data_IF_647360248395
#
_entry.id   IF_647360248395
#
_cell.length_a   1.000
_cell.length_b   1.000
_cell.length_c   1.000
_cell.angle_alpha   90.00
_cell.angle_beta   90.00
_cell.angle_gamma   90.00
#
_symmetry.space_group_name_H-M   'P 1'
#
loop_
_entity.id
_entity.type
_entity.pdbx_description
1 polymer ?
#
# COMPACT_ATOMS: atom_id res chain seq x y z
N UNK A 1 -32.62 5.94 28.59
CA UNK A 1 -30.94 5.92 28.72
C UNK A 1 -31.26 7.41 28.30
N UNK A 2 -30.90 8.09 28.80
CA UNK A 2 -30.57 9.54 27.96
C UNK A 2 -29.69 9.90 27.17
N UNK A 3 -29.71 10.90 26.11
CA UNK A 3 -28.75 11.00 25.16
C UNK A 3 -27.28 11.83 25.50
N UNK A 4 -27.45 12.25 27.11
CA UNK A 4 -26.33 12.63 27.85
C UNK A 4 -25.75 11.56 28.42
N UNK A 5 -26.47 10.79 28.74
CA UNK A 5 -25.46 9.25 29.39
C UNK A 5 -24.41 8.57 27.93
N UNK A 6 -25.48 8.18 26.67
CA UNK A 6 -24.37 8.13 25.62
C UNK A 6 -23.48 8.66 25.56
N UNK A 7 -23.63 10.06 25.14
CA UNK A 7 -22.09 11.11 25.12
C UNK A 7 -21.74 10.52 26.30
N UNK A 8 -21.35 10.77 27.35
CA UNK A 8 -20.55 10.25 28.57
C UNK A 8 -19.96 9.32 28.46
N UNK A 9 -20.35 8.37 28.03
CA UNK A 9 -19.62 6.89 27.61
C UNK A 9 -18.87 6.83 26.63
N UNK A 10 -19.34 7.60 25.69
CA UNK A 10 -18.40 7.59 24.31
C UNK A 10 -17.40 8.25 24.56
N UNK A 11 -17.49 9.65 25.71
CA UNK A 11 -16.19 10.06 25.84
C UNK A 11 -15.72 9.67 26.63
N UNK A 12 -15.99 8.93 27.74
CA UNK A 12 -14.85 7.67 28.78
C UNK A 12 -14.65 7.01 27.64
N UNK A 13 -14.92 6.52 26.73
CA UNK A 13 -13.97 5.33 25.82
C UNK A 13 -12.60 6.28 25.34
N UNK A 14 -13.25 7.14 24.64
CA UNK A 14 -12.62 8.11 24.06
C UNK A 14 -11.63 8.02 24.65
N UNK A 15 -10.98 8.78 26.06
CA UNK A 15 -10.19 9.49 26.58
C UNK A 15 -9.45 7.84 27.17
N UNK A 16 -10.13 6.78 27.21
CA UNK A 16 -9.22 5.23 27.30
C UNK A 16 -8.30 5.19 26.50
N UNK A 17 -9.08 5.09 25.37
CA UNK A 17 -8.32 4.61 24.18
C UNK A 17 -7.47 5.63 23.83
N UNK A 18 -6.95 7.15 24.37
CA UNK A 18 -6.45 8.28 23.82
C UNK A 18 -5.03 8.12 25.14
N UNK A 19 -5.48 7.38 26.61
CA UNK A 19 -4.75 7.08 27.31
C UNK A 19 -4.04 5.61 27.09
N UNK A 20 -4.55 4.69 26.46
CA UNK A 20 -4.03 3.14 26.15
C UNK A 20 -3.06 3.98 25.11
N UNK A 21 -3.62 5.06 23.88
CA UNK A 21 -2.42 4.92 23.03
C UNK A 21 -1.33 5.57 23.26
N UNK A 22 -1.45 6.59 24.14
CA UNK A 22 -0.48 7.63 24.50
C UNK A 22 0.52 6.40 25.35
N UNK A 23 0.50 5.35 26.21
CA UNK A 23 1.29 4.41 26.67
C UNK A 23 1.75 3.77 26.06
N UNK A 24 1.16 2.97 24.86
CA UNK A 24 1.93 2.58 23.45
C UNK A 24 2.44 3.68 22.66
N UNK A 25 3.10 5.01 22.42
CA UNK A 25 3.18 5.60 21.51
C UNK A 25 4.11 5.41 20.97
N UNK A 26 5.43 5.22 22.02
CA UNK A 26 6.54 4.13 21.10
C UNK A 26 6.68 3.14 20.32
N UNK A 27 5.62 2.18 21.32
CA UNK A 27 5.61 1.02 19.83
C UNK A 27 4.60 1.62 18.52
N UNK A 28 3.71 2.39 18.53
CA UNK A 28 3.27 3.07 17.74
C UNK A 28 3.97 3.72 16.55
N UNK A 29 5.13 3.70 17.02
CA UNK A 29 5.91 4.45 16.12
C UNK A 29 6.82 4.07 15.87
N UNK A 30 7.19 3.26 16.04
CA UNK A 30 8.65 2.30 16.38
C UNK A 30 8.04 1.21 15.25
N UNK A 31 6.44 0.33 15.30
CA UNK A 31 5.99 -0.34 14.35
C UNK A 31 6.42 -0.08 12.89
N UNK A 32 6.00 1.16 12.52
CA UNK A 32 5.46 1.79 11.15
C UNK A 32 7.20 1.99 10.40
N UNK A 33 8.11 2.38 11.62
CA UNK A 33 9.18 3.17 11.03
C UNK A 33 10.15 1.72 10.63
N UNK A 34 10.10 0.48 11.81
CA UNK A 34 10.49 -0.54 11.08
C UNK A 34 10.11 -0.95 9.58
N UNK A 35 8.84 -1.48 9.74
CA UNK A 35 7.86 -1.84 8.21
C UNK A 35 8.49 -0.50 7.32
N UNK A 36 8.97 0.59 7.73
CA UNK A 36 9.16 1.39 6.14
C UNK A 36 10.59 1.02 5.91
N UNK A 37 11.55 0.72 6.98
CA UNK A 37 12.92 0.40 7.13
C UNK A 37 12.62 -0.85 5.84
N UNK A 38 12.36 -2.10 6.63
CA UNK A 38 12.11 -3.35 5.87
C UNK A 38 11.85 -3.12 4.13
N UNK A 39 10.76 -2.16 4.21
CA UNK A 39 10.09 -1.78 2.66
C UNK A 39 11.44 -1.45 1.78
N UNK A 40 12.34 -0.16 2.29
CA UNK A 40 13.19 0.41 1.23
C UNK A 40 14.23 -1.07 1.03
N UNK A 41 14.80 -1.73 2.38
CA UNK A 41 15.77 -2.77 1.95
C UNK A 41 15.30 -3.90 1.04
N UNK A 42 13.95 -4.20 0.92
CA UNK A 42 13.26 -5.16 -0.03
C UNK A 42 13.55 -4.00 -1.39
N UNK A 43 13.35 -2.92 -1.21
CA UNK A 43 12.70 -2.29 -2.53
C UNK A 43 14.75 -2.21 -3.08
N UNK A 44 15.36 -1.62 -2.54
CA UNK A 44 17.18 -1.71 -2.87
C UNK A 44 18.16 -3.13 -3.19
N UNK A 45 17.03 -4.35 -2.03
CA UNK A 45 17.62 -5.77 -2.58
C UNK A 45 16.91 -5.78 -4.26
N UNK A 46 15.91 -5.75 -4.33
CA UNK A 46 15.59 -5.82 -5.58
C UNK A 46 16.73 -5.65 -6.86
N UNK A 47 16.80 -4.69 -6.59
CA UNK A 47 18.05 -3.76 -7.87
C UNK A 47 19.28 -4.86 -7.34
N UNK A 48 20.19 -4.71 -5.88
CA UNK A 48 20.83 -5.28 -5.93
C UNK A 48 21.47 -5.70 -4.25
N UNK A 49 21.79 -6.56 -3.89
CA UNK A 49 21.78 -6.72 -2.56
C UNK A 49 22.94 -6.21 -1.93
N UNK A 50 23.66 -5.40 -2.71
CA UNK A 50 25.24 -4.64 -2.56
C UNK A 50 24.62 -3.09 -2.32
N UNK A 51 23.52 -2.95 -2.93
CA UNK A 51 22.85 -1.66 -2.66
C UNK A 51 21.79 -1.52 -0.82
N UNK A 52 22.02 -2.20 -0.20
CA UNK A 52 21.39 -2.17 1.26
C UNK A 52 22.37 -1.21 1.65
N UNK A 53 23.40 -1.16 1.30
CA UNK A 53 24.64 -0.16 1.89
C UNK A 53 24.05 1.51 1.93
N UNK A 54 23.21 1.16 0.85
CA UNK A 54 23.13 3.05 0.43
C UNK A 54 21.99 3.65 1.11
N UNK A 55 21.38 2.56 1.88
CA UNK A 55 19.97 2.83 2.89
C UNK A 55 20.13 4.45 3.52
N UNK A 56 18.74 4.98 3.65
CA UNK A 56 18.88 6.00 4.33
C UNK A 56 17.65 6.56 5.64
N UNK A 57 18.38 6.66 6.62
CA UNK A 57 17.89 6.53 7.97
C UNK A 57 16.64 7.65 7.93
N UNK A 58 16.80 8.60 7.58
CA UNK A 58 15.75 9.71 7.29
C UNK A 58 15.27 9.39 6.73
N UNK A 59 14.90 8.46 5.53
CA UNK A 59 13.57 8.49 4.43
C UNK A 59 12.64 7.44 5.20
N UNK A 60 13.35 6.79 6.02
CA UNK A 60 12.77 5.72 6.50
C UNK A 60 11.91 6.18 7.85
N UNK A 61 12.14 7.24 8.56
CA UNK A 61 10.88 7.92 9.34
C UNK A 61 9.73 8.71 8.38
N UNK A 62 10.01 9.17 7.32
CA UNK A 62 8.77 9.46 6.02
C UNK A 62 8.07 8.34 5.62
N UNK A 63 8.53 6.76 5.85
CA UNK A 63 8.19 5.87 4.90
C UNK A 63 7.20 5.62 6.04
N UNK A 64 8.13 4.99 7.16
CA UNK A 64 7.09 4.91 8.22
C UNK A 64 6.13 5.64 8.87
N UNK A 65 5.96 7.18 8.85
CA UNK A 65 5.06 7.77 8.70
C UNK A 65 3.75 7.70 7.83
N UNK A 66 4.31 7.32 6.69
CA UNK A 66 3.31 7.05 5.66
C UNK A 66 2.36 5.74 6.10
N UNK A 67 3.17 4.89 6.00
CA UNK A 67 2.88 3.95 6.59
C UNK A 67 1.80 3.99 7.98
N UNK A 68 2.11 4.65 8.88
CA UNK A 68 1.27 4.71 10.09
C UNK A 68 0.17 5.42 9.77
N UNK A 69 0.03 6.53 8.87
CA UNK A 69 -1.34 7.26 7.96
C UNK A 69 -1.84 5.96 7.31
N UNK A 70 -1.51 5.21 6.50
CA UNK A 70 -2.34 3.75 6.45
C UNK A 70 -2.70 2.84 7.13
N UNK A 71 -1.97 2.80 8.46
CA UNK A 71 -2.17 1.99 9.77
C UNK A 71 -3.55 2.62 10.41
N UNK A 72 -3.36 3.99 10.24
CA UNK A 72 -4.52 4.68 11.67
C UNK A 72 -5.84 4.99 10.47
N UNK A 73 -6.05 4.97 9.28
CA UNK A 73 -6.91 5.23 8.33
C UNK A 73 -7.43 3.51 8.63
N UNK A 74 -7.05 2.71 7.93
CA UNK A 74 -7.40 1.20 8.30
C UNK A 74 -7.87 0.69 9.63
N UNK A 75 -7.38 0.95 10.50
CA UNK A 75 -7.47 0.65 11.99
C UNK A 75 -8.84 1.36 12.48
N UNK A 76 -8.73 2.63 11.94
CA UNK A 76 -9.95 3.66 12.49
C UNK A 76 -11.11 3.24 11.33
N UNK A 77 -11.25 3.12 10.38
CA UNK A 77 -12.96 2.25 9.70
C UNK A 77 -13.00 1.02 10.47
N UNK A 78 -11.54 0.14 10.73
CA UNK A 78 -12.24 -1.33 11.80
C UNK A 78 -13.06 -0.69 12.96
N UNK A 79 -11.86 -0.26 13.51
CA UNK A 79 -12.91 0.28 14.72
C UNK A 79 -13.95 0.73 14.73
N UNK A 80 -14.68 1.74 13.58
CA UNK A 80 -16.03 2.31 13.40
C UNK A 80 -16.95 1.24 13.46
N UNK A 81 -16.67 0.12 11.75
CA UNK A 81 -17.31 -0.77 11.88
C UNK A 81 -17.69 -1.52 12.77
N UNK A 82 -16.29 -1.90 13.57
CA UNK A 82 -16.85 -2.82 15.24
C UNK A 82 -17.48 -1.82 16.34
N UNK A 83 -17.46 -1.12 16.35
CA UNK A 83 -18.53 -0.41 17.52
C UNK A 83 -20.28 -0.20 17.09
N UNK A 84 -20.68 0.44 15.87
CA UNK A 84 -21.65 -0.04 14.79
C UNK A 84 -21.99 -1.50 15.09
N UNK A 85 -20.92 -2.56 14.80
CA UNK A 85 -21.53 -3.99 14.83
C UNK A 85 -21.79 -3.93 16.34
N UNK A 86 -20.99 -3.52 17.16
CA UNK A 86 -21.55 -4.01 18.86
C UNK A 86 -22.90 -3.18 19.31
N UNK A 87 -22.91 -2.06 19.01
CA UNK A 87 -24.22 -0.93 19.27
C UNK A 87 -25.36 -1.94 18.38
N UNK A 88 -25.19 -2.36 17.63
CA UNK A 88 -26.50 -3.42 16.94
C UNK A 88 -26.96 -4.61 17.54
N UNK A 89 -25.82 -5.67 18.11
CA UNK A 89 -26.12 -6.78 18.96
C UNK A 89 -26.25 -6.57 20.01
N UNK A 90 -26.09 -5.23 20.56
CA UNK A 90 -26.71 -5.09 22.24
C UNK A 90 -28.34 -4.82 21.96
N UNK A 91 -28.21 -3.88 21.02
CA UNK A 91 -29.67 -3.66 20.88
C UNK A 91 -30.88 -4.67 20.50
N UNK A 92 -30.17 -5.68 20.19
CA UNK A 92 -31.27 -6.79 19.76
C UNK A 92 -31.49 -7.72 20.80
N UNK A 93 -30.21 -8.21 22.07
CA UNK A 93 -30.65 -8.53 22.95
C UNK A 93 -31.44 -8.10 24.19
N UNK A 94 -31.93 -7.20 24.04
CA UNK A 94 -32.91 -6.46 24.82
C UNK A 94 -33.71 -7.34 25.00
N UNK A 95 -34.41 -7.23 23.94
CA UNK A 95 -35.99 -8.15 23.92
C UNK A 95 -35.98 -9.43 24.51
N UNK A 96 -36.64 -9.50 25.20
CA UNK A 96 -36.64 -11.25 26.41
C UNK A 96 -37.55 -11.71 25.11
N UNK A 97 -37.04 -13.12 24.71
CA UNK A 97 -37.59 -14.16 23.52
C UNK A 97 -38.66 -14.83 24.22
N UNK A 98 -39.18 -14.48 25.47
CA UNK A 98 -40.19 -15.97 26.04
C UNK A 98 -41.42 -15.78 25.67
N UNK A 99 -41.83 -14.95 25.19
CA UNK A 99 -43.07 -14.32 24.96
C UNK A 99 -44.06 -13.38 23.24
N UNK A 100 -42.89 -13.70 22.22
CA UNK A 100 -43.18 -13.65 21.28
C UNK A 100 -43.87 -15.10 20.47
N UNK A 101 -45.29 -14.77 19.68
CA UNK A 101 -45.68 -15.84 19.12
C UNK A 101 -44.86 -15.72 17.86
N UNK A 102 -44.69 -17.02 17.18
CA UNK A 102 -44.31 -17.24 16.00
C UNK A 102 -44.56 -16.14 15.09
N UNK A 103 -44.02 -15.37 14.72
CA UNK A 103 -44.34 -14.61 13.35
C UNK A 103 -44.46 -15.42 12.15
N UNK A 104 -45.88 -15.91 11.76
CA UNK A 104 -45.88 -16.36 10.47
C UNK A 104 -45.06 -16.06 9.32
N UNK A 105 -43.90 -15.64 8.94
CA UNK A 105 -43.19 -15.46 7.85
C UNK A 105 -43.60 -15.68 6.45
N UNK A 106 -44.63 -14.71 5.63
CA UNK A 106 -44.67 -15.20 4.39
C UNK A 106 -43.48 -15.11 3.45
N UNK A 107 -43.08 -16.34 3.24
CA UNK A 107 -41.63 -16.61 2.70
C UNK A 107 -41.33 -15.87 1.72
N UNK A 108 -42.38 -15.78 0.87
CA UNK A 108 -41.90 -14.98 -1.15
C UNK A 108 -41.78 -13.80 -1.18
N UNK A 109 -42.07 -12.91 -0.03
CA UNK A 109 -41.73 -11.93 0.34
C UNK A 109 -40.43 -11.18 0.22
N UNK A 110 -39.77 -11.67 1.30
CA UNK A 110 -39.02 -11.81 1.78
C UNK A 110 -38.04 -12.44 0.85
N UNK A 111 -37.73 -13.30 0.18
CA UNK A 111 -36.71 -14.30 -0.44
C UNK A 111 -36.42 -13.15 -2.28
N UNK A 112 -37.83 -12.30 -2.53
CA UNK A 112 -37.22 -11.56 -3.62
C UNK A 112 -36.37 -10.44 -3.04
N UNK A 113 -36.78 -9.36 -2.04
CA UNK A 113 -35.85 -8.88 -1.63
C UNK A 113 -34.78 -9.28 -0.54
N UNK A 114 -34.11 -10.62 -0.54
CA UNK A 114 -33.00 -11.31 -0.84
C UNK A 114 -32.07 -11.21 -1.66
N UNK A 115 -32.96 -11.60 -2.98
CA UNK A 115 -32.44 -11.52 -4.38
C UNK A 115 -31.69 -10.35 -4.95
N UNK A 116 -32.94 -9.29 -4.38
CA UNK A 116 -32.99 -7.92 -5.18
C UNK A 116 -31.39 -7.51 -4.69
N UNK A 117 -31.49 -7.47 -3.21
CA UNK A 117 -30.34 -7.12 -2.88
C UNK A 117 -28.65 -7.69 -2.67
N UNK A 118 -28.95 -9.42 -2.96
CA UNK A 118 -27.67 -9.99 -3.56
C UNK A 118 -27.39 -9.35 -4.51
N UNK A 119 -28.26 -9.27 -5.58
CA UNK A 119 -27.99 -8.06 -7.18
C UNK A 119 -27.31 -6.83 -6.57
N UNK A 120 -28.18 -6.27 -6.05
CA UNK A 120 -26.97 -5.00 -5.73
C UNK A 120 -25.74 -4.91 -5.34
N UNK A 121 -25.76 -6.45 -4.38
CA UNK A 121 -24.17 -6.54 -3.81
C UNK A 121 -23.22 -6.73 -4.85
N UNK A 122 -23.83 -7.53 -5.87
CA UNK A 122 -22.81 -7.77 -6.49
C UNK A 122 -22.26 -6.46 -8.00
N UNK A 123 -23.89 -5.88 -7.90
CA UNK A 123 -23.36 -4.58 -9.03
C UNK A 123 -22.41 -3.96 -7.87
N UNK A 124 -22.53 -3.72 -6.99
CA UNK A 124 -21.50 -2.72 -6.56
C UNK A 124 -20.33 -3.11 -6.53
N UNK A 125 -19.71 -4.62 -5.88
CA UNK A 125 -18.73 -5.17 -6.36
C UNK A 125 -18.13 -5.35 -7.65
N UNK A 126 -18.75 -5.57 -8.60
CA UNK A 126 -18.62 -5.25 -10.30
C UNK A 126 -18.34 -3.51 -10.54
N UNK A 127 -19.00 -2.40 -9.87
CA UNK A 127 -19.18 -1.07 -9.69
C UNK A 127 -17.08 -0.90 -9.25
N UNK A 128 -16.85 -1.19 -8.22
CA UNK A 128 -15.72 -1.47 -7.31
C UNK A 128 -14.81 -2.20 -8.39
N UNK A 129 -14.54 -3.40 -8.95
CA UNK A 129 -13.92 -3.62 -10.01
C UNK A 129 -13.38 -3.02 -11.32
N UNK A 130 -14.55 -2.48 -11.51
CA UNK A 130 -14.70 -1.72 -13.12
C UNK A 130 -13.93 -0.46 -12.35
N UNK A 131 -14.23 0.55 -11.40
CA UNK A 131 -13.42 1.61 -10.70
C UNK A 131 -11.77 1.18 -10.57
N UNK A 132 -11.77 -0.01 -9.83
CA UNK A 132 -10.51 -0.32 -9.77
C UNK A 132 -9.49 -0.33 -10.94
N UNK A 133 -9.80 -1.33 -11.90
CA UNK A 133 -9.57 -1.75 -13.45
C UNK A 133 -9.26 -0.06 -14.32
N UNK A 134 -10.20 1.04 -13.94
CA UNK A 134 -10.19 1.50 -14.85
C UNK A 134 -8.79 2.66 -13.83
N UNK A 135 -8.54 2.64 -12.34
CA UNK A 135 -7.44 3.49 -11.94
C UNK A 135 -6.08 2.46 -12.31
N UNK A 136 -6.39 1.37 -12.26
CA UNK A 136 -5.03 0.23 -12.46
C UNK A 136 -4.63 1.11 -14.04
N UNK A 137 -5.55 1.12 -15.25
CA UNK A 137 -5.54 1.82 -16.65
C UNK A 137 -4.60 3.12 -16.51
N UNK A 138 -5.03 4.09 -15.50
CA UNK A 138 -4.93 4.93 -15.91
C UNK A 138 -4.39 5.57 -13.99
N UNK A 139 -3.15 5.04 -13.65
CA UNK A 139 -2.67 5.38 -12.23
C UNK A 139 -2.31 6.91 -11.90
N UNK A 140 -2.91 7.86 -12.27
CA UNK A 140 -2.88 9.14 -12.14
C UNK A 140 -2.98 10.05 -10.43
N UNK A 141 -3.23 9.35 -10.30
CA UNK A 141 -2.78 9.39 -8.53
C UNK A 141 -3.05 8.71 -7.78
N UNK A 142 -2.13 7.28 -6.62
CA UNK A 142 -2.34 7.18 -5.81
C UNK A 142 -3.20 7.51 -4.42
N UNK A 143 -3.72 8.60 -4.55
CA UNK A 143 -4.74 9.09 -3.20
C UNK A 143 -5.51 8.70 -3.57
N UNK A 144 -6.10 8.66 -5.19
CA UNK A 144 -7.20 8.09 -5.77
C UNK A 144 -7.35 6.94 -5.52
N UNK A 145 -6.85 5.94 -5.45
CA UNK A 145 -6.54 4.54 -4.81
C UNK A 145 -7.08 4.56 -3.21
N UNK A 146 -6.33 5.21 -2.24
CA UNK A 146 -6.07 5.41 -1.34
C UNK A 146 -7.81 6.24 -0.95
N UNK A 147 -8.16 6.61 -1.38
CA UNK A 147 -9.62 7.80 -0.85
C UNK A 147 -10.75 7.15 -1.14
N UNK A 148 -10.89 6.44 -2.63
CA UNK A 148 -11.76 5.57 -3.22
C UNK A 148 -12.34 4.39 -2.87
N UNK A 149 -11.19 3.60 -2.40
CA UNK A 149 -11.17 1.87 -1.74
C UNK A 149 -11.82 2.13 -1.10
N UNK A 150 -11.47 2.60 0.27
CA UNK A 150 -12.20 3.05 1.78
C UNK A 150 -13.74 3.70 1.74
N UNK A 151 -13.82 4.49 0.86
CA UNK A 151 -15.25 5.34 0.73
C UNK A 151 -16.15 4.19 -0.16
N UNK A 152 -15.68 3.45 -1.34
CA UNK A 152 -16.50 2.84 -1.90
C UNK A 152 -16.64 1.47 -0.85
N UNK A 153 -15.59 0.96 0.27
CA UNK A 153 -16.15 -0.51 1.06
C UNK A 153 -17.10 0.28 2.41
N UNK A 154 -16.75 1.54 2.44
CA UNK A 154 -17.83 2.38 3.89
C UNK A 154 -19.13 2.42 2.95
N UNK A 155 -19.59 2.86 2.16
CA UNK A 155 -20.56 2.83 1.42
C UNK A 155 -20.90 1.26 1.02
N UNK A 156 -20.61 0.41 0.57
CA UNK A 156 -21.29 -1.11 0.71
C UNK A 156 -21.52 -1.57 2.21
N UNK A 157 -20.66 -0.97 2.98
CA UNK A 157 -21.24 -1.54 4.44
C UNK A 157 -22.19 -0.62 4.90
N UNK A 158 -22.61 0.58 4.68
CA UNK A 158 -23.58 1.30 4.97
C UNK A 158 -24.84 0.69 4.23
N UNK A 159 -24.77 0.07 2.85
CA UNK A 159 -25.58 -0.58 2.15
C UNK A 159 -26.37 -1.90 3.05
N UNK A 160 -25.22 -2.87 3.74
CA UNK A 160 -25.50 -3.62 4.12
C UNK A 160 -26.05 -3.81 5.36
N UNK A 161 -25.80 -2.56 5.82
CA UNK A 161 -26.04 -2.09 7.41
C UNK A 161 -27.82 -1.80 6.94
N UNK A 162 -27.74 -1.37 6.28
CA UNK A 162 -29.25 -0.76 6.26
C UNK A 162 -29.96 -1.89 5.73
N UNK A 163 -29.42 -2.58 4.80
CA UNK A 163 -30.54 -3.80 4.61
C UNK A 163 -30.57 -4.83 6.11
N UNK A 164 -29.72 -5.13 6.73
CA UNK A 164 -30.06 -5.47 8.12
C UNK A 164 -31.07 -5.04 8.88
N UNK A 165 -30.71 -3.66 8.87
CA UNK A 165 -31.82 -2.86 9.64
C UNK A 165 -33.67 -3.23 8.90
N UNK A 166 -33.74 -3.06 7.91
CA UNK A 166 -34.68 -3.18 6.97
C UNK A 166 -35.32 -4.59 7.00
N UNK A 167 -34.53 -5.78 7.43
CA UNK A 167 -35.08 -7.13 7.44
C UNK A 167 -34.75 -7.71 8.60
N UNK A 168 -34.74 -6.88 9.72
CA UNK A 168 -34.20 -7.36 11.29
C UNK A 168 -35.50 -8.24 11.67
N UNK A 169 -37.16 -8.48 11.27
CA UNK A 169 -37.51 -9.06 12.04
C UNK A 169 -38.21 -10.90 11.61
N UNK A 170 -36.80 -10.67 10.40
CA UNK A 170 -36.58 -12.04 9.43
C UNK A 170 -35.84 -13.23 9.90
N UNK A 171 -35.01 -12.46 10.60
CA UNK A 171 -33.37 -13.73 10.32
C UNK A 171 -32.97 -13.57 12.15
N UNK A 172 -33.38 -15.32 12.78
CA UNK A 172 -32.99 -15.41 13.88
C UNK A 172 -31.41 -14.79 14.20
N UNK A 173 -31.60 -13.66 15.69
CA UNK A 173 -30.39 -13.02 15.88
C UNK A 173 -28.84 -13.86 16.27
N UNK A 174 -28.86 -15.44 16.50
CA UNK A 174 -27.87 -16.20 16.36
C UNK A 174 -27.23 -16.56 14.58
N UNK A 175 -28.09 -16.71 13.92
CA UNK A 175 -27.63 -16.80 12.60
C UNK A 175 -26.92 -15.00 11.89
N UNK A 176 -27.61 -14.18 12.28
CA UNK A 176 -26.70 -12.78 12.22
C UNK A 176 -25.23 -12.64 12.91
N UNK A 177 -25.38 -13.25 14.26
CA UNK A 177 -23.71 -13.17 14.52
C UNK A 177 -23.16 -13.47 13.93
N UNK A 178 -23.30 -14.75 13.72
CA UNK A 178 -22.21 -16.07 12.85
C UNK A 178 -21.87 -15.08 11.26
N UNK A 179 -22.88 -14.86 10.49
CA UNK A 179 -22.81 -14.07 9.19
C UNK A 179 -21.93 -12.82 9.33
N UNK A 180 -22.01 -12.32 10.19
CA UNK A 180 -21.43 -10.46 10.15
C UNK A 180 -19.98 -10.70 10.58
N UNK A 181 -19.80 -11.61 11.64
CA UNK A 181 -18.16 -11.81 11.94
C UNK A 181 -17.56 -12.79 10.73
N UNK A 182 -18.00 -13.53 9.95
CA UNK A 182 -17.61 -14.03 8.81
C UNK A 182 -17.24 -12.69 7.50
N UNK A 183 -18.21 -12.14 7.60
CA UNK A 183 -18.75 -10.71 6.80
C UNK A 183 -17.09 -9.54 7.12
N UNK A 184 -16.89 -9.51 8.55
CA UNK A 184 -15.73 -8.99 8.79
C UNK A 184 -14.62 -9.32 8.39
N UNK A 185 -14.27 -10.72 8.83
CA UNK A 185 -13.42 -11.36 7.97
C UNK A 185 -12.72 -11.15 6.77
N UNK A 186 -13.62 -11.44 6.08
CA UNK A 186 -14.00 -11.75 4.41
C UNK A 186 -13.53 -10.30 4.23
N UNK A 187 -13.92 -9.18 4.78
CA UNK A 187 -13.64 -7.68 4.40
C UNK A 187 -12.27 -7.50 4.93
N UNK A 188 -11.66 -7.62 6.06
CA UNK A 188 -10.60 -8.36 6.30
C UNK A 188 -9.12 -8.20 5.52
N UNK A 189 -9.69 -9.53 4.70
CA UNK A 189 -8.91 -10.46 3.74
C UNK A 189 -9.09 -9.85 2.36
N UNK A 190 -10.12 -9.22 2.50
CA UNK A 190 -10.30 -8.67 1.01
C UNK A 190 -9.56 -6.87 0.72
N UNK A 191 -9.37 -6.58 1.57
CA UNK A 191 -8.39 -4.79 2.04
C UNK A 191 -7.37 -5.40 1.71
N UNK A 192 -6.69 -6.62 2.84
CA UNK A 192 -5.58 -7.10 2.62
C UNK A 192 -4.99 -7.72 1.42
N UNK A 193 -5.88 -8.20 0.26
CA UNK A 193 -6.21 -8.52 -1.04
C UNK A 193 -5.69 -7.66 -1.94
N UNK A 194 -6.42 -6.40 -1.86
CA UNK A 194 -6.69 -4.67 -2.68
C UNK A 194 -5.14 -4.21 -2.25
N UNK A 195 -4.29 -4.26 -1.17
CA UNK A 195 -3.13 -3.68 -0.70
C UNK A 195 -2.25 -4.73 -1.58
N UNK A 196 -2.04 -5.50 -1.87
CA UNK A 196 -1.12 -6.40 -2.24
C UNK A 196 -1.37 -6.56 -4.07
N UNK A 197 -2.52 -6.49 -4.28
CA UNK A 197 -2.74 -5.62 -6.05
C UNK A 197 -2.07 -4.85 -6.14
N UNK A 198 -2.45 -3.86 -4.85
CA UNK A 198 -2.30 -2.05 -5.72
C UNK A 198 -0.60 -1.61 -5.15
N UNK A 199 0.14 -2.64 -4.73
CA UNK A 199 1.91 -2.77 -4.10
C UNK A 199 2.35 -2.04 -5.02
N UNK A 200 2.24 -2.49 -6.56
CA UNK A 200 2.95 -2.19 -7.28
C UNK A 200 2.57 -0.95 -7.82
N UNK A 201 1.59 -0.34 -7.99
CA UNK A 201 0.80 0.90 -8.61
C UNK A 201 1.77 1.98 -7.86
N UNK A 202 1.00 1.62 -6.23
CA UNK A 202 1.67 2.09 -4.97
C UNK A 202 3.29 2.75 -5.53
N UNK A 203 4.25 1.36 -6.09
CA UNK A 203 5.72 1.77 -6.05
C UNK A 203 5.81 2.56 -7.05
N UNK A 204 4.91 2.53 -8.12
CA UNK A 204 5.37 3.27 -9.02
C UNK A 204 4.89 4.74 -8.68
N UNK A 205 3.97 4.85 -7.84
CA UNK A 205 3.46 6.72 -7.81
C UNK A 205 4.20 7.09 -6.70
N UNK A 206 4.81 7.04 -5.83
CA UNK A 206 6.06 7.28 -5.11
C UNK A 206 7.01 7.05 -5.91
N UNK A 207 7.14 6.16 -7.14
CA UNK A 207 8.64 6.78 -7.79
C UNK A 207 8.39 8.34 -8.36
N UNK A 208 10.13 9.04 -8.80
CA UNK A 208 10.40 9.58 -8.81
C UNK A 208 8.85 10.69 -9.98
N UNK A 209 8.69 12.24 -8.90
CA UNK A 209 7.59 12.51 -9.91
C UNK A 209 8.05 12.88 -11.12
N UNK A 210 7.41 13.28 -12.50
CA UNK A 210 7.61 13.12 -13.56
C UNK A 210 7.65 14.96 -14.29
N UNK A 211 7.55 15.51 -13.16
CA UNK A 211 7.58 16.78 -13.52
C UNK A 211 9.17 17.53 -12.52
N UNK A 212 9.70 16.96 -11.80
CA UNK A 212 11.07 17.42 -11.33
C UNK A 212 12.34 17.59 -12.57
N UNK A 213 11.91 19.15 -12.83
CA UNK A 213 13.13 19.37 -13.90
C UNK A 213 14.45 19.08 -14.14
N UNK A 214 14.81 19.24 -12.65
CA UNK A 214 16.13 18.65 -12.01
C UNK A 214 16.36 17.54 -12.91
N UNK A 215 15.29 16.58 -13.22
CA UNK A 215 15.97 14.96 -13.50
C UNK A 215 16.21 15.24 -14.28
N UNK A 216 15.39 15.83 -15.28
CA UNK A 216 15.46 16.01 -16.80
C UNK A 216 16.61 16.10 -16.94
N UNK A 217 17.23 17.64 -16.25
CA UNK A 217 18.68 18.58 -16.77
C UNK A 217 19.51 17.29 -16.24
N UNK A 218 19.69 16.28 -15.42
CA UNK A 218 20.71 15.39 -15.05
C UNK A 218 20.56 14.14 -15.92
N UNK A 219 19.91 13.55 -16.27
CA UNK A 219 19.44 12.53 -17.39
C UNK A 219 19.80 13.50 -18.82
N UNK A 220 19.66 14.49 -19.03
CA UNK A 220 20.07 15.13 -20.40
C UNK A 220 21.19 15.31 -20.01
N UNK A 221 22.11 15.71 -19.36
CA UNK A 221 23.65 16.43 -19.28
C UNK A 221 24.30 14.65 -18.91
N UNK A 222 23.85 13.63 -18.82
CA UNK A 222 24.67 12.40 -18.55
C UNK A 222 24.46 12.03 -20.05
N UNK A 223 23.38 12.10 -20.98
CA UNK A 223 23.02 11.86 -22.03
C UNK A 223 24.18 12.08 -23.28
N UNK A 224 24.44 13.41 -22.58
CA UNK A 224 25.12 14.45 -24.18
C UNK A 224 26.76 14.20 -23.71
N UNK A 225 26.76 13.57 -22.77
CA UNK A 225 28.49 13.14 -22.26
C UNK A 225 28.29 11.48 -23.28
N UNK A 226 27.14 10.56 -22.82
CA UNK A 226 27.26 9.37 -23.07
C UNK A 226 26.39 8.96 -23.90
N UNK A 227 25.70 10.12 -25.68
CA UNK A 227 24.56 9.53 -26.25
C UNK A 227 23.70 7.94 -26.46
N UNK A 228 24.51 7.08 -26.58
CA UNK A 228 24.37 5.75 -26.66
C UNK A 228 23.14 5.27 -25.34
N UNK A 229 24.15 5.75 -23.95
CA UNK A 229 23.75 5.04 -22.41
C UNK A 229 22.30 5.10 -22.40
N UNK A 230 21.11 5.89 -22.20
CA UNK A 230 19.85 5.79 -21.97
C UNK A 230 20.09 5.33 -20.72
N UNK A 231 19.92 7.07 -19.96
CA UNK A 231 19.93 6.86 -18.58
C UNK A 231 18.13 6.67 -18.48
N UNK A 232 17.90 5.84 -17.40
CA UNK A 232 16.84 6.31 -16.30
C UNK A 232 17.17 5.89 -14.68
N UNK A 233 17.02 7.00 -14.19
CA UNK A 233 16.54 6.63 -13.08
C UNK A 233 15.64 5.73 -12.48
N UNK A 234 16.56 4.97 -11.20
CA UNK A 234 15.30 3.89 -11.22
C UNK A 234 15.34 3.93 -9.37
N UNK A 235 16.02 4.42 -8.99
CA UNK A 235 16.03 5.26 -7.38
C UNK A 235 16.77 6.21 -6.72
N UNK A 236 15.63 6.93 -5.95
CA UNK A 236 16.98 8.26 -5.29
C UNK A 236 16.57 7.70 -3.72
N UNK A 237 17.37 8.81 -2.89
CA UNK A 237 17.52 9.35 -1.36
C UNK A 237 17.75 10.82 -1.61
N UNK A 238 17.72 11.00 -0.24
CA UNK A 238 18.41 12.34 0.18
C UNK A 238 19.67 12.22 -0.05
N UNK A 239 20.78 11.01 0.11
CA UNK A 239 21.51 11.16 -0.41
C UNK A 239 22.34 10.87 -1.95
N UNK A 240 21.89 9.85 -2.23
CA UNK A 240 21.89 8.84 -3.71
C UNK A 240 20.99 9.23 -4.88
N UNK A 241 21.66 8.97 -5.93
CA UNK A 241 20.90 9.21 -6.51
C UNK A 241 21.35 7.47 -7.77
N UNK A 242 20.39 6.92 -7.63
CA UNK A 242 20.35 5.85 -8.67
C UNK A 242 20.09 5.51 -10.13
N UNK A 243 21.10 5.33 -11.31
CA UNK A 243 20.62 5.57 -12.40
C UNK A 243 20.96 4.24 -13.47
N UNK A 244 19.98 3.73 -13.78
CA UNK A 244 19.95 2.64 -15.01
C UNK A 244 20.73 3.21 -16.47
N UNK A 245 21.78 2.18 -16.69
CA UNK A 245 21.86 2.38 -18.37
C UNK A 245 21.49 1.78 -19.08
N UNK A 246 20.85 1.72 -19.38
CA UNK A 246 19.95 0.62 -20.18
C UNK A 246 20.34 -0.20 -21.68
N UNK A 247 21.45 0.95 -22.05
CA UNK A 247 22.52 0.39 -23.23
C UNK A 247 24.17 0.60 -23.07
N UNK A 248 24.97 0.35 -23.55
CA UNK A 248 26.15 0.52 -24.07
C UNK A 248 26.65 1.60 -23.29
N UNK A 249 27.33 1.61 -22.39
CA UNK A 249 28.43 2.43 -21.81
C UNK A 249 29.66 2.55 -21.95
N UNK A 250 30.26 3.08 -22.24
CA UNK A 250 31.80 3.18 -22.29
C UNK A 250 32.65 3.14 -21.26
N UNK A 251 33.34 2.14 -20.08
CA UNK A 251 33.86 2.72 -19.52
C UNK A 251 35.64 1.55 -19.85
N UNK A 252 36.41 3.21 -19.65
CA UNK A 252 37.76 2.44 -19.97
C UNK A 252 37.93 2.05 -21.22
N UNK A 253 37.05 2.54 -22.65
CA UNK A 253 36.72 2.12 -23.47
C UNK A 253 36.70 0.53 -24.06
N UNK A 254 36.05 0.08 -22.74
CA UNK A 254 34.75 -1.19 -22.74
C UNK A 254 33.86 -0.50 -22.64
N UNK A 255 32.84 -1.99 -24.05
CA UNK A 255 31.37 -1.75 -23.63
C UNK A 255 30.75 -2.32 -22.25
N UNK A 256 29.76 -1.90 -20.89
CA UNK A 256 29.29 -2.41 -20.38
C UNK A 256 27.65 -1.91 -20.18
N UNK A 257 27.09 -3.47 -20.54
CA UNK A 257 25.71 -3.48 -20.76
C UNK A 257 24.83 -3.52 -19.08
N UNK A 258 23.64 -2.69 -18.82
CA UNK A 258 23.10 -2.84 -18.11
C UNK A 258 23.98 -2.02 -16.62
N UNK A 259 24.09 -1.53 -16.44
CA UNK A 259 25.38 -0.62 -15.61
C UNK A 259 24.78 0.53 -14.47
N UNK A 260 25.05 -0.02 -13.55
CA UNK A 260 24.12 1.30 -12.27
C UNK A 260 25.39 2.63 -11.86
N UNK A 261 24.94 3.32 -12.18
CA UNK A 261 25.57 4.38 -11.88
C UNK A 261 25.27 5.30 -10.35
N UNK A 262 25.84 5.44 -9.29
CA UNK A 262 25.32 5.89 -8.12
C UNK A 262 26.60 7.25 -7.79
N UNK A 263 25.49 8.46 -8.05
CA UNK A 263 25.63 9.40 -7.58
C UNK A 263 25.32 10.30 -6.37
N UNK A 264 26.33 10.43 -5.46
CA UNK A 264 25.75 11.40 -4.27
C UNK A 264 24.98 12.81 -4.77
N UNK A 265 24.01 12.98 -4.04
CA UNK A 265 23.25 14.53 -4.25
C UNK A 265 24.12 15.40 -3.80
N UNK A 266 24.55 15.35 -3.45
CA UNK A 266 25.97 16.27 -3.47
C UNK A 266 26.78 16.74 -4.67
N UNK A 267 27.08 16.00 -5.61
CA UNK A 267 27.73 15.75 -6.37
C UNK A 267 27.04 16.30 -7.61
N UNK A 268 25.54 16.06 -7.76
CA UNK A 268 24.59 17.00 -8.25
C UNK A 268 24.67 18.07 -9.12
N UNK A 269 25.30 18.86 -8.04
CA UNK A 269 25.48 20.89 -8.82
C UNK A 269 26.41 20.73 -9.06
N UNK A 270 27.74 20.24 -8.75
CA UNK A 270 28.78 19.95 -9.62
C UNK A 270 28.99 19.43 -11.11
N UNK A 271 28.27 18.74 -11.25
CA UNK A 271 27.63 17.80 -12.75
C UNK A 271 27.96 19.25 -14.23
N UNK A 272 27.48 20.33 -13.55
CA UNK A 272 27.56 21.60 -14.48
C UNK A 272 29.14 21.90 -14.79
N UNK A 273 29.97 22.10 -13.89
CA UNK A 273 31.16 22.73 -13.63
C UNK A 273 32.34 21.58 -14.39
N UNK A 274 32.00 20.45 -13.81
CA UNK A 274 32.95 18.99 -13.89
C UNK A 274 32.95 18.33 -15.37
N UNK A 275 33.60 18.81 -16.12
CA UNK A 275 33.62 17.34 -17.35
C UNK A 275 34.14 16.60 -16.61
N UNK A 276 32.74 15.11 -15.93
CA UNK A 276 32.87 14.02 -15.15
C UNK A 276 33.66 13.44 -15.74
N UNK A 277 35.03 13.13 -15.77
CA UNK A 277 35.94 11.97 -16.15
C UNK A 277 35.24 11.10 -14.87
N UNK A 278 34.38 9.93 -14.82
CA UNK A 278 33.27 9.46 -13.79
C UNK A 278 35.08 8.98 -13.07
N UNK A 279 34.49 8.98 -12.04
CA UNK A 279 35.33 8.81 -10.88
C UNK A 279 36.01 7.37 -10.81
N UNK A 280 36.92 7.23 -10.31
CA UNK A 280 37.46 5.88 -10.10
C UNK A 280 37.00 4.79 -9.33
N UNK A 281 35.57 5.30 -8.96
CA UNK A 281 34.85 4.08 -8.15
C UNK A 281 34.06 3.10 -8.63
N UNK A 282 33.78 3.47 -10.38
CA UNK A 282 33.77 2.49 -10.98
C UNK A 282 34.79 1.27 -11.50
N UNK A 283 35.73 1.24 -11.46
CA UNK A 283 36.43 0.11 -11.04
C UNK A 283 36.19 -0.97 -10.26
N UNK A 284 35.95 -0.98 -9.11
CA UNK A 284 35.26 -2.22 -8.39
C UNK A 284 33.77 -2.42 -8.85
N UNK A 285 33.13 -1.63 -9.12
CA UNK A 285 31.67 -1.99 -9.43
C UNK A 285 31.74 -2.77 -11.24
N UNK A 286 32.73 -2.49 -11.82
CA UNK A 286 32.98 -3.04 -13.06
C UNK A 286 33.73 -4.83 -13.02
N UNK A 287 34.81 -4.47 -11.84
CA UNK A 287 35.25 -5.81 -11.43
C UNK A 287 34.40 -6.88 -10.65
N UNK A 288 33.26 -6.52 -9.90
CA UNK A 288 32.31 -7.39 -9.41
C UNK A 288 31.50 -7.93 -10.62
N UNK A 289 30.87 -7.20 -11.14
CA UNK A 289 30.32 -7.49 -12.97
C UNK A 289 30.87 -8.33 -13.96
N UNK A 290 32.61 -7.87 -13.60
CA UNK A 290 33.02 -8.89 -14.71
C UNK A 290 33.51 -10.42 -14.17
N UNK A 291 33.30 -10.64 -12.62
CA UNK A 291 33.11 -11.31 -12.09
C UNK A 291 31.74 -12.70 -12.39
N UNK A 292 30.97 -11.91 -12.29
CA UNK A 292 29.51 -11.88 -12.32
C UNK A 292 29.67 -13.09 -13.65
N UNK A 293 29.44 -11.62 -14.80
CA UNK A 293 29.67 -12.24 -15.94
C UNK A 293 30.38 -13.87 -16.56
N UNK A 294 31.52 -13.70 -15.81
CA UNK A 294 32.46 -14.91 -15.92
C UNK A 294 31.53 -16.12 -15.07
N UNK A 295 31.19 -15.92 -13.85
CA UNK A 295 30.34 -17.05 -13.50
C UNK A 295 29.18 -17.52 -14.33
N UNK A 296 28.47 -16.77 -15.03
CA UNK A 296 27.35 -17.09 -16.01
C UNK A 296 27.84 -17.76 -17.02
N UNK A 297 29.10 -17.04 -17.78
CA UNK A 297 29.67 -18.16 -18.40
C UNK A 297 30.12 -19.64 -18.49
N UNK A 298 30.70 -19.37 -17.14
CA UNK A 298 31.02 -21.03 -16.80
C UNK A 298 30.41 -21.87 -16.84
N UNK A 299 29.08 -21.12 -16.04
CA UNK A 299 27.75 -22.41 -16.17
C UNK A 299 27.47 -22.74 -17.31
N UNK A 300 26.54 -21.95 -18.31
CA UNK A 300 26.53 -21.83 -19.26
C UNK A 300 27.38 -23.03 -19.78
N UNK A 301 28.67 -22.84 -20.02
CA UNK A 301 29.44 -24.36 -20.19
C UNK A 301 29.33 -25.76 -19.77
N UNK A 302 29.57 -25.36 -18.25
CA UNK A 302 29.34 -26.58 -17.84
C UNK A 302 28.16 -27.56 -18.26
N UNK A 303 27.05 -26.81 -18.66
CA UNK A 303 25.80 -27.40 -18.85
C UNK A 303 25.72 -28.03 -20.43
N UNK A 304 26.36 -27.30 -21.11
CA UNK A 304 26.99 -28.02 -22.64
C UNK A 304 27.85 -29.35 -22.82
N UNK A 305 28.30 -29.71 -21.53
CA UNK A 305 29.38 -31.01 -21.03
C UNK A 305 28.46 -31.69 -20.90
#
# INVERSE_FOLDING_TARGET
>A
MNDFEQLQIIFNLVKQGIRYLSKHLSLLLLIPALLGGIWQIIELSQMSFSYVRFFSPSQVLGDGLLILTLLIFFIGTFLFLYIIYSRYINSVSVDNPSNQEPLEITSKTNYIKCISLFSLYIILLLFEIYTLSNILKKPDSFFTILILFPIATIILYLALAAWMFANLSIVRTWFYKKILRHTIWLWFMAVVISFMLTASSFRNSFALPKNLVNTDIIVHQIAETNPEAQPVIVYNNDKYLFIELNNFYYLNNKPVNGAMLIIPVEDIFHLSEVKYKLPKYTEAAYHFYQVQQQKKENKSKKNNR
#
